data_IF_478518944141
#
_entry.id   IF_478518944141
#
_cell.length_a   1.000
_cell.length_b   1.000
_cell.length_c   1.000
_cell.angle_alpha   90.00
_cell.angle_beta   90.00
_cell.angle_gamma   90.00
#
_symmetry.space_group_name_H-M   'P 1'
#
loop_
_entity.id
_entity.type
_entity.pdbx_description
1 polymer ?
#
# COMPACT_ATOMS: atom_id res chain seq x y z
N UNK A 1 36.55 -50.55 59.40
CA UNK A 1 35.66 -49.88 58.46
C UNK A 1 35.49 -49.05 59.45
N UNK A 2 35.46 -48.03 59.13
CA UNK A 2 34.80 -46.01 59.14
C UNK A 2 34.60 -45.53 57.77
N UNK A 3 33.41 -44.55 57.41
CA UNK A 3 33.66 -44.16 56.49
C UNK A 3 34.20 -42.64 55.98
N UNK A 4 34.22 -42.23 55.04
CA UNK A 4 35.27 -40.90 54.70
C UNK A 4 34.18 -40.05 54.65
N UNK A 5 33.74 -39.12 55.85
CA UNK A 5 33.36 -37.68 55.17
C UNK A 5 33.80 -36.63 54.57
N UNK A 6 34.15 -36.83 53.24
CA UNK A 6 34.40 -35.83 52.03
C UNK A 6 33.90 -33.97 52.41
N UNK A 7 34.83 -33.79 52.27
CA UNK A 7 34.84 -32.13 53.69
C UNK A 7 34.62 -31.07 51.85
N UNK A 8 33.55 -30.95 51.83
CA UNK A 8 33.10 -30.02 50.53
C UNK A 8 32.97 -28.53 51.05
N UNK A 9 33.27 -28.18 51.73
CA UNK A 9 33.09 -26.96 51.98
C UNK A 9 34.12 -25.68 51.82
N UNK A 10 35.22 -26.20 51.46
CA UNK A 10 36.33 -25.24 51.37
C UNK A 10 36.74 -24.18 50.00
N UNK A 11 35.97 -25.00 48.84
CA UNK A 11 35.97 -24.25 47.97
C UNK A 11 35.33 -23.02 47.32
N UNK A 12 33.95 -22.98 47.84
CA UNK A 12 33.35 -21.28 48.07
C UNK A 12 33.70 -20.30 47.82
N UNK A 13 34.77 -20.06 49.53
CA UNK A 13 35.05 -18.82 50.47
C UNK A 13 36.39 -18.29 49.16
N UNK A 14 37.20 -19.30 48.73
CA UNK A 14 38.43 -18.88 48.05
C UNK A 14 38.20 -18.07 46.64
N UNK A 15 36.67 -18.41 45.92
CA UNK A 15 36.89 -17.97 44.45
C UNK A 15 35.91 -16.72 44.68
N UNK A 16 35.08 -16.41 45.71
CA UNK A 16 34.67 -15.02 45.88
C UNK A 16 36.07 -13.83 46.65
N UNK A 17 36.98 -14.02 47.10
CA UNK A 17 37.38 -13.29 47.30
C UNK A 17 38.77 -12.95 45.92
N UNK A 18 39.46 -14.11 45.28
CA UNK A 18 39.81 -13.65 43.81
C UNK A 18 39.05 -12.51 43.30
N UNK A 19 37.78 -13.32 42.98
CA UNK A 19 36.79 -12.23 42.23
C UNK A 19 36.69 -10.90 42.21
N UNK A 20 36.72 -10.40 43.77
CA UNK A 20 37.08 -8.79 44.64
C UNK A 20 38.01 -8.21 44.29
N UNK A 21 39.25 -8.79 43.90
CA UNK A 21 40.57 -8.60 43.74
C UNK A 21 40.54 -7.98 42.10
N UNK A 22 40.06 -8.44 41.82
CA UNK A 22 40.51 -8.59 40.15
C UNK A 22 39.46 -7.70 39.34
N UNK A 23 38.33 -7.45 40.19
CA UNK A 23 36.90 -6.63 39.18
C UNK A 23 36.98 -5.42 40.95
N UNK A 24 37.24 -5.01 41.11
CA UNK A 24 37.05 -3.74 42.28
C UNK A 24 35.96 -3.18 42.16
N UNK A 25 35.92 -2.55 41.00
CA UNK A 25 34.83 -1.73 40.28
C UNK A 25 33.49 -2.28 40.42
N UNK A 26 33.66 -3.49 39.67
CA UNK A 26 32.36 -4.34 39.23
C UNK A 26 31.82 -4.81 40.99
N UNK A 27 32.85 -5.25 42.26
CA UNK A 27 32.06 -5.14 43.61
C UNK A 27 31.51 -4.67 44.40
N UNK A 28 32.46 -2.94 44.12
CA UNK A 28 31.78 -1.97 44.83
C UNK A 28 30.29 -1.59 44.26
N UNK A 29 30.18 -1.34 42.91
CA UNK A 29 28.54 -1.59 42.37
C UNK A 29 27.67 -2.45 42.74
N UNK A 30 28.00 -3.44 42.66
CA UNK A 30 27.18 -4.47 43.62
C UNK A 30 27.07 -4.25 44.74
N UNK A 31 28.15 -4.05 45.56
CA UNK A 31 27.80 -3.50 47.15
C UNK A 31 26.64 -2.17 47.04
N UNK A 32 26.94 -1.40 46.50
CA UNK A 32 26.10 -0.19 46.28
C UNK A 32 24.84 -0.55 46.13
N UNK A 33 24.99 -1.42 44.96
CA UNK A 33 23.07 -1.47 44.65
C UNK A 33 22.37 -2.67 45.38
N UNK A 34 23.08 -3.23 46.10
CA UNK A 34 22.51 -4.37 46.90
C UNK A 34 22.09 -3.29 48.44
N UNK A 35 23.03 -2.76 48.41
CA UNK A 35 22.44 -1.46 49.72
C UNK A 35 20.61 -1.11 49.40
N UNK A 36 20.26 -0.80 51.03
CA UNK A 36 18.81 -0.57 50.61
C UNK A 36 18.36 0.98 50.15
N UNK A 37 19.39 1.53 50.14
CA UNK A 37 19.34 3.09 49.83
C UNK A 37 19.60 2.77 48.05
N UNK A 38 20.45 1.82 47.61
CA UNK A 38 20.55 1.57 45.87
C UNK A 38 19.59 0.58 45.27
N UNK A 39 18.64 -0.67 46.60
CA UNK A 39 17.43 -0.96 46.03
C UNK A 39 16.76 -0.10 45.93
N UNK A 40 16.48 0.70 46.71
CA UNK A 40 15.05 1.89 46.41
C UNK A 40 15.23 2.67 44.97
N UNK A 41 16.39 3.15 44.88
CA UNK A 41 16.84 3.86 43.85
C UNK A 41 16.66 3.35 42.41
N UNK A 42 17.52 1.85 42.61
CA UNK A 42 16.80 0.67 41.43
C UNK A 42 15.20 0.91 40.88
N UNK A 43 14.60 0.53 42.55
CA UNK A 43 13.27 0.52 41.94
C UNK A 43 13.13 1.47 41.66
N UNK A 44 12.65 2.97 42.14
CA UNK A 44 12.81 4.14 41.60
C UNK A 44 12.78 4.01 40.08
N UNK A 45 14.35 3.86 39.68
CA UNK A 45 14.64 4.47 38.32
C UNK A 45 13.48 2.99 37.62
N UNK A 46 13.63 1.89 37.70
CA UNK A 46 13.02 0.41 37.35
C UNK A 46 11.32 0.95 36.86
N UNK A 47 11.02 1.39 38.00
CA UNK A 47 9.37 2.41 38.03
C UNK A 47 9.24 3.60 36.74
N UNK A 48 10.36 4.44 37.13
CA UNK A 48 10.54 5.63 35.88
C UNK A 48 10.33 5.06 34.46
N UNK A 49 11.08 3.66 34.26
CA UNK A 49 11.57 3.33 33.28
C UNK A 49 10.69 2.31 33.02
N UNK A 50 9.90 1.16 33.42
CA UNK A 50 8.98 0.46 33.18
C UNK A 50 7.61 0.66 33.03
N UNK A 51 7.60 1.58 33.68
CA UNK A 51 5.61 2.31 33.97
C UNK A 51 5.24 2.81 32.76
N UNK A 52 6.32 3.50 32.21
CA UNK A 52 5.80 4.38 30.92
C UNK A 52 6.21 3.68 29.32
N UNK A 53 6.97 2.70 29.78
CA UNK A 53 7.07 1.39 28.59
C UNK A 53 5.84 1.28 28.50
N UNK A 54 5.97 0.45 29.44
CA UNK A 54 4.37 -0.46 29.52
C UNK A 54 3.43 0.18 29.26
N UNK A 55 3.18 1.67 29.50
CA UNK A 55 2.28 2.15 29.78
C UNK A 55 1.80 2.95 27.70
N UNK A 56 3.20 2.80 27.16
CA UNK A 56 3.19 3.21 25.66
C UNK A 56 2.84 2.32 24.88
N UNK A 57 3.10 0.99 25.83
CA UNK A 57 2.65 -0.53 24.33
C UNK A 57 1.26 -0.47 24.84
N UNK A 58 0.69 -0.36 25.97
CA UNK A 58 -0.74 -0.56 26.19
C UNK A 58 -1.26 0.69 25.49
N UNK A 59 -0.91 1.31 24.75
CA UNK A 59 -1.71 2.58 24.16
C UNK A 59 -1.31 2.49 22.57
N UNK A 60 -0.37 1.96 22.26
CA UNK A 60 -0.17 1.31 21.13
C UNK A 60 -1.33 0.01 20.40
N UNK A 61 -0.88 -0.82 21.55
CA UNK A 61 -2.22 -1.99 21.56
C UNK A 61 -3.70 -1.54 21.31
N UNK A 62 -3.72 -0.89 22.16
CA UNK A 62 -5.50 0.20 21.88
C UNK A 62 -5.63 0.84 20.88
N UNK A 63 -4.40 1.22 20.15
CA UNK A 63 -4.62 1.93 18.77
C UNK A 63 -4.78 0.93 17.97
N UNK A 64 -4.10 0.34 17.80
CA UNK A 64 -3.83 -1.15 16.80
C UNK A 64 -5.25 -2.01 16.65
N UNK A 65 -6.05 -2.09 18.27
CA UNK A 65 -7.02 -2.73 18.03
C UNK A 65 -8.07 -2.01 17.58
N UNK A 66 -8.40 -0.57 18.01
CA UNK A 66 -9.32 -0.10 17.62
C UNK A 66 -9.06 0.47 15.87
N UNK A 67 -8.10 0.94 15.51
CA UNK A 67 -8.04 1.15 14.40
C UNK A 67 -8.60 -0.57 12.91
N UNK A 68 -7.72 -1.79 13.68
CA UNK A 68 -8.56 -2.87 12.81
C UNK A 68 -9.76 -2.96 13.34
N UNK A 69 -10.67 -2.89 14.23
CA UNK A 69 -12.12 -2.57 14.24
C UNK A 69 -12.82 -1.65 13.32
N UNK A 70 -12.36 -0.98 13.44
CA UNK A 70 -13.13 0.65 12.47
C UNK A 70 -12.67 0.24 11.05
N UNK A 71 -11.46 -0.56 10.61
CA UNK A 71 -10.82 -1.00 9.36
C UNK A 71 -11.47 -1.73 8.86
N UNK A 72 -11.49 -3.40 9.94
CA UNK A 72 -12.46 -4.42 9.61
C UNK A 72 -14.24 -4.04 8.94
N UNK A 73 -14.71 -3.12 10.09
CA UNK A 73 -16.23 -2.52 9.85
C UNK A 73 -16.66 -2.11 8.46
N UNK A 74 -15.07 -1.21 7.86
CA UNK A 74 -15.11 -0.59 6.53
C UNK A 74 -15.21 -1.46 5.13
N UNK A 75 -13.91 -2.33 6.06
CA UNK A 75 -13.76 -3.70 4.86
C UNK A 75 -15.24 -4.34 4.56
N UNK A 76 -15.76 -4.62 5.12
CA UNK A 76 -17.46 -5.43 5.27
C UNK A 76 -18.17 -4.50 4.40
N UNK A 77 -18.44 -3.14 4.21
CA UNK A 77 -18.93 -2.41 3.33
C UNK A 77 -18.54 -2.16 2.02
N UNK A 78 -19.76 -2.50 1.39
CA UNK A 78 -19.92 -2.14 -0.35
C UNK A 78 -20.36 -0.94 -0.69
N UNK A 79 -19.81 -0.29 -1.77
CA UNK A 79 -20.19 0.87 -2.66
C UNK A 79 -21.94 0.32 -2.85
N UNK A 80 -22.42 1.32 -2.98
CA UNK A 80 -23.98 1.93 -3.24
C UNK A 80 -24.91 1.09 -2.02
N UNK A 81 -24.52 0.51 -0.97
CA UNK A 81 -24.85 0.15 0.08
C UNK A 81 -26.22 1.07 0.82
N UNK A 82 -27.01 0.47 1.60
CA UNK A 82 -27.69 1.40 2.04
C UNK A 82 -26.98 2.32 3.40
N UNK A 83 -27.02 3.47 3.81
CA UNK A 83 -26.22 4.43 4.70
C UNK A 83 -26.74 4.18 5.83
N UNK A 84 -27.98 3.38 5.95
CA UNK A 84 -28.24 3.01 7.66
C UNK A 84 -27.55 1.60 7.85
N UNK A 85 -27.27 0.94 6.98
CA UNK A 85 -26.09 -0.61 7.10
C UNK A 85 -24.79 -0.19 7.17
N UNK A 86 -24.34 0.96 6.73
CA UNK A 86 -22.98 1.85 7.28
C UNK A 86 -22.84 2.45 8.39
N UNK A 87 -23.76 3.04 8.57
CA UNK A 87 -24.06 3.49 10.13
C UNK A 87 -24.35 3.07 11.01
N UNK A 88 -24.65 1.69 11.38
CA UNK A 88 -25.47 0.88 12.26
C UNK A 88 -23.70 0.29 12.45
N UNK A 89 -22.63 -0.26 11.26
CA UNK A 89 -21.83 -0.82 11.78
C UNK A 89 -20.69 0.11 12.14
N UNK A 90 -20.51 1.38 11.77
CA UNK A 90 -19.64 2.37 12.17
C UNK A 90 -20.06 3.28 13.56
N UNK A 91 -21.58 3.23 13.95
CA UNK A 91 -21.91 4.01 15.16
C UNK A 91 -21.29 4.22 16.74
N UNK A 92 -20.65 2.28 16.46
CA UNK A 92 -19.85 2.66 17.76
C UNK A 92 -18.95 2.85 18.33
N UNK A 93 -18.18 3.44 17.15
CA UNK A 93 -17.06 4.55 17.12
C UNK A 93 -17.08 5.98 17.39
N UNK A 94 -18.32 6.20 17.49
CA UNK A 94 -18.92 7.60 17.58
C UNK A 94 -18.42 8.78 16.50
N UNK A 95 -18.82 8.46 15.37
CA UNK A 95 -18.04 8.94 14.03
C UNK A 95 -18.94 10.35 14.39
N UNK A 96 -17.76 11.37 13.26
CA UNK A 96 -18.36 12.86 13.38
C UNK A 96 -18.99 12.93 11.73
N UNK A 97 -20.12 13.28 12.01
CA UNK A 97 -20.86 13.34 10.50
C UNK A 97 -21.29 14.99 10.21
N UNK A 98 -20.71 14.94 8.65
CA UNK A 98 -20.48 16.45 8.63
C UNK A 98 -21.44 16.39 7.39
N UNK A 99 -22.13 17.37 6.94
CA UNK A 99 -23.32 18.16 6.04
C UNK A 99 -22.24 18.58 4.48
N UNK A 100 -23.55 18.39 3.49
CA UNK A 100 -22.75 18.77 2.63
C UNK A 100 -22.13 20.42 2.73
N UNK A 101 -20.78 20.82 2.02
CA UNK A 101 -20.53 22.19 2.41
C UNK A 101 -19.63 22.28 3.57
N UNK A 102 -20.04 21.27 4.31
CA UNK A 102 -19.23 21.37 5.65
C UNK A 102 -17.46 20.91 5.47
N UNK A 103 -16.64 21.22 5.71
CA UNK A 103 -15.85 20.83 5.91
C UNK A 103 -15.16 19.71 4.74
N UNK A 104 -14.81 20.20 3.81
CA UNK A 104 -14.62 19.54 2.14
C UNK A 104 -15.60 18.25 1.42
N UNK A 105 -16.89 17.83 2.44
CA UNK A 105 -17.84 17.06 2.12
C UNK A 105 -18.25 17.42 1.04
N UNK A 106 -18.27 16.92 -0.54
CA UNK A 106 -18.32 17.16 -1.51
C UNK A 106 -20.08 16.51 -1.99
N UNK A 107 -20.08 15.08 -1.40
CA UNK A 107 -21.38 14.48 -1.05
C UNK A 107 -22.74 14.75 -0.27
N UNK A 108 -23.67 14.24 -0.37
CA UNK A 108 -25.22 14.73 0.49
C UNK A 108 -24.57 14.38 2.28
N UNK A 109 -23.75 13.45 2.81
CA UNK A 109 -23.55 13.46 4.24
C UNK A 109 -22.12 12.52 3.87
N UNK A 110 -21.21 13.15 4.91
CA UNK A 110 -19.69 12.73 5.24
C UNK A 110 -19.76 11.70 6.33
N UNK A 111 -19.07 10.77 6.57
CA UNK A 111 -19.25 10.06 8.06
C UNK A 111 -17.07 10.29 8.40
N UNK A 112 -16.99 11.04 9.14
CA UNK A 112 -15.75 10.77 9.31
C UNK A 112 -15.20 10.39 11.07
N UNK A 113 -14.58 9.27 10.80
CA UNK A 113 -13.67 8.80 12.32
C UNK A 113 -12.30 9.13 12.39
N UNK A 114 -11.63 9.71 13.00
CA UNK A 114 -10.26 9.78 13.41
C UNK A 114 -10.09 9.27 14.96
N UNK A 115 -9.05 8.51 14.47
CA UNK A 115 -8.27 8.18 15.79
C UNK A 115 -6.82 9.24 16.39
N UNK A 116 -7.25 10.26 16.67
CA UNK A 116 -6.36 10.84 16.94
C UNK A 116 -4.77 10.32 17.02
N UNK A 117 -3.50 11.87 17.44
CA UNK A 117 -2.65 10.93 17.48
C UNK A 117 -2.52 11.00 19.40
N UNK A 118 -1.71 10.27 20.23
CA UNK A 118 -1.31 9.90 21.24
C UNK A 118 -1.25 11.51 21.76
N UNK A 119 -1.85 11.65 23.35
CA UNK A 119 -1.32 13.38 23.85
C UNK A 119 0.31 13.40 24.01
N UNK A 120 0.63 11.69 24.25
CA UNK A 120 2.56 11.94 24.16
C UNK A 120 2.90 12.32 23.00
N UNK A 121 2.66 12.08 22.15
CA UNK A 121 3.39 12.02 20.66
C UNK A 121 3.10 13.96 20.07
N UNK A 122 2.14 14.42 20.75
CA UNK A 122 1.76 15.61 20.30
C UNK A 122 2.57 16.66 21.39
N UNK A 123 2.51 16.11 22.78
CA UNK A 123 3.46 16.91 23.64
C UNK A 123 5.02 16.78 23.28
N UNK A 124 5.50 15.57 23.17
CA UNK A 124 6.65 15.29 23.31
C UNK A 124 7.69 14.60 22.13
N UNK A 125 6.92 13.98 21.16
CA UNK A 125 7.80 13.74 20.00
C UNK A 125 7.52 15.05 18.62
N UNK A 126 6.76 15.23 18.47
CA UNK A 126 6.48 16.29 17.91
C UNK A 126 7.58 18.01 17.51
N UNK A 127 7.19 18.48 19.03
CA UNK A 127 7.41 19.91 19.25
C UNK A 127 9.03 19.41 19.21
N UNK A 128 9.66 18.29 19.58
CA UNK A 128 11.24 17.89 19.90
C UNK A 128 11.84 17.43 18.39
N UNK A 129 10.64 17.07 17.50
CA UNK A 129 11.12 16.93 15.94
C UNK A 129 11.39 18.23 15.41
N UNK A 130 10.24 19.16 15.77
CA UNK A 130 10.07 20.47 14.90
C UNK A 130 11.24 21.46 15.47
N UNK A 131 11.12 21.63 16.76
CA UNK A 131 12.80 22.34 16.95
C UNK A 131 13.70 22.15 16.74
N UNK A 132 13.89 20.99 15.97
CA UNK A 132 14.82 19.99 15.52
C UNK A 132 16.04 19.33 16.47
N UNK A 133 15.71 19.29 17.66
CA UNK A 133 16.12 18.54 18.51
C UNK A 133 16.37 16.89 17.97
N UNK A 134 17.30 17.04 17.45
CA UNK A 134 17.42 15.31 17.04
C UNK A 134 17.95 14.23 17.75
N UNK A 135 18.70 14.11 18.72
CA UNK A 135 19.12 13.49 19.92
C UNK A 135 17.67 13.59 21.15
N UNK A 136 16.93 14.32 21.36
CA UNK A 136 15.61 14.45 22.08
C UNK A 136 14.44 13.53 21.29
N UNK A 137 14.47 13.92 19.96
CA UNK A 137 13.51 12.67 19.48
C UNK A 137 13.54 11.26 18.69
N UNK A 138 15.16 11.64 18.55
CA UNK A 138 15.58 9.96 18.74
C UNK A 138 15.20 9.03 20.01
N UNK A 139 15.80 9.33 21.30
CA UNK A 139 15.27 9.03 22.39
C UNK A 139 14.29 9.18 22.83
N UNK A 140 13.27 9.73 22.53
CA UNK A 140 11.37 9.19 22.25
C UNK A 140 11.38 8.04 21.28
N UNK A 141 11.83 7.97 20.20
CA UNK A 141 11.59 6.78 19.36
C UNK A 141 12.48 5.93 19.59
N UNK A 142 13.61 6.00 20.09
CA UNK A 142 13.86 4.60 20.83
C UNK A 142 13.00 3.79 22.03
N UNK A 143 12.12 4.94 23.01
CA UNK A 143 11.56 4.39 23.84
C UNK A 143 10.43 3.62 23.71
N UNK A 144 10.10 3.62 22.12
CA UNK A 144 8.67 3.23 21.33
C UNK A 144 7.64 4.49 21.46
N UNK A 145 7.82 5.65 21.59
CA UNK A 145 7.26 7.06 20.99
C UNK A 145 6.82 7.10 20.09
N UNK A 146 5.47 7.05 19.13
CA UNK A 146 5.27 6.95 17.45
C UNK A 146 4.70 8.02 17.41
N UNK A 147 4.81 8.76 16.11
CA UNK A 147 4.05 9.53 15.50
C UNK A 147 2.60 8.73 14.92
N UNK A 148 1.42 8.61 15.18
CA UNK A 148 0.31 7.92 14.61
C UNK A 148 -1.08 8.23 14.63
N UNK A 149 -1.66 8.45 13.47
CA UNK A 149 -2.87 8.51 13.08
C UNK A 149 -3.92 7.64 12.00
N UNK A 150 -4.77 7.69 12.07
CA UNK A 150 -5.26 7.17 11.71
C UNK A 150 -6.61 8.10 11.15
N UNK A 151 -7.12 8.20 10.19
CA UNK A 151 -8.50 9.06 9.57
C UNK A 151 -9.26 7.98 8.31
N UNK A 152 -10.77 7.61 8.84
CA UNK A 152 -11.04 7.12 8.30
C UNK A 152 -12.66 7.76 8.08
N UNK A 153 -12.97 7.34 7.08
CA UNK A 153 -14.69 7.65 6.14
C UNK A 153 -15.43 7.28 5.61
N UNK A 154 -16.79 7.54 4.74
CA UNK A 154 -17.70 7.03 4.21
C UNK A 154 -17.96 8.45 3.51
N UNK A 155 -18.48 8.38 2.71
CA UNK A 155 -19.43 9.52 1.92
C UNK A 155 -20.79 8.92 1.44
N UNK A 156 -21.76 9.61 1.47
CA UNK A 156 -23.17 9.13 1.21
C UNK A 156 -23.94 10.09 0.27
N UNK A 157 -24.57 8.99 -1.10
CA UNK A 157 -25.26 10.31 -1.89
C UNK A 157 -26.75 9.64 -2.24
N UNK A 158 -28.08 10.49 -1.91
CA UNK A 158 -29.02 9.94 -1.64
C UNK A 158 -29.06 8.60 -1.11
N UNK A 159 -28.80 8.83 0.12
CA UNK A 159 -28.76 7.61 1.10
C UNK A 159 -28.03 6.28 0.75
N UNK A 160 -26.97 6.32 -0.34
CA UNK A 160 -26.16 4.95 -1.11
C UNK A 160 -24.78 5.59 -0.19
N UNK A 161 -24.09 4.85 -0.15
CA UNK A 161 -22.32 4.43 0.41
C UNK A 161 -22.27 4.98 -1.12
N UNK A 162 -21.64 6.32 -1.33
CA UNK A 162 -20.67 6.00 -2.58
C UNK A 162 -19.17 6.46 -2.77
N UNK A 163 -18.41 6.72 -1.78
CA UNK A 163 -17.36 6.00 -1.43
C UNK A 163 -17.04 5.97 -0.21
N UNK A 164 -15.68 5.33 0.24
CA UNK A 164 -15.08 4.86 1.70
C UNK A 164 -13.56 5.04 1.25
N UNK A 165 -13.04 4.69 2.64
CA UNK A 165 -11.39 4.39 2.84
C UNK A 165 -10.77 5.14 4.26
N UNK A 166 -9.92 5.33 4.01
CA UNK A 166 -8.62 5.38 5.38
C UNK A 166 -7.85 5.84 4.77
N UNK A 167 -6.92 6.90 5.69
CA UNK A 167 -5.19 6.90 5.49
C UNK A 167 -4.99 6.70 7.45
N UNK A 168 -3.83 6.26 7.40
CA UNK A 168 -2.69 5.54 8.01
C UNK A 168 -1.53 6.43 7.97
N UNK A 169 -1.38 7.36 9.09
CA UNK A 169 0.51 7.45 9.17
C UNK A 169 0.87 6.92 10.38
N UNK A 170 2.42 6.29 10.08
CA UNK A 170 3.05 5.68 11.27
C UNK A 170 4.22 5.85 11.08
N UNK A 171 4.95 7.13 12.52
CA UNK A 171 5.99 7.17 12.24
C UNK A 171 7.24 5.82 12.14
N UNK A 172 8.70 5.82 11.46
CA UNK A 172 9.08 4.70 11.31
C UNK A 172 10.18 4.97 13.01
N UNK A 173 11.17 4.26 13.44
CA UNK A 173 12.14 4.34 13.82
C UNK A 173 13.15 5.60 13.46
N UNK A 174 13.27 5.99 12.42
CA UNK A 174 14.25 6.91 11.75
C UNK A 174 12.96 8.15 11.40
N UNK A 175 13.16 8.83 12.07
CA UNK A 175 12.38 10.41 12.23
C UNK A 175 12.98 11.20 10.78
N UNK A 176 14.08 10.70 10.06
CA UNK A 176 14.46 11.33 8.74
C UNK A 176 13.61 11.56 7.52
N UNK A 177 13.61 12.28 6.74
CA UNK A 177 12.55 12.86 5.65
C UNK A 177 12.79 10.98 4.64
N UNK A 178 11.69 10.68 4.98
CA UNK A 178 10.25 11.05 5.41
C UNK A 178 9.62 10.59 6.23
N UNK A 179 10.59 9.25 6.94
CA UNK A 179 10.42 9.37 8.73
C UNK A 179 8.63 8.62 9.00
N UNK A 180 8.31 8.68 7.88
CA UNK A 180 6.73 8.35 8.20
C UNK A 180 6.17 7.46 7.16
N UNK A 181 6.01 6.42 7.16
CA UNK A 181 5.02 5.24 6.51
C UNK A 181 3.12 6.23 6.16
N UNK A 182 3.04 5.67 5.01
CA UNK A 182 1.33 6.78 4.64
C UNK A 182 0.90 5.25 3.84
N UNK A 183 -0.39 4.86 4.49
CA UNK A 183 -1.50 3.82 4.05
C UNK A 183 -2.13 4.73 3.68
N UNK A 184 -2.91 4.02 2.78
CA UNK A 184 -4.20 4.35 2.19
C UNK A 184 -5.09 3.38 1.68
N UNK A 185 -6.64 2.93 1.80
CA UNK A 185 -6.90 2.52 0.96
C UNK A 185 -8.68 3.58 0.43
N UNK A 186 -8.81 3.37 -0.42
CA UNK A 186 -10.30 4.47 -0.76
C UNK A 186 -10.51 4.01 -2.13
N UNK A 187 -11.67 4.04 -1.95
CA UNK A 187 -12.77 3.67 -3.23
C UNK A 187 -12.78 4.56 -4.21
N UNK A 188 -12.84 4.76 -5.32
CA UNK A 188 -12.87 5.72 -6.95
C UNK A 188 -14.08 4.93 -7.66
N UNK A 189 -14.33 6.12 -8.11
CA UNK A 189 -15.70 5.44 -9.33
C UNK A 189 -14.74 5.10 -10.68
N UNK A 190 -13.70 5.74 -10.62
CA UNK A 190 -12.71 4.84 -12.07
C UNK A 190 -11.41 5.04 -11.52
N UNK A 191 -10.15 3.56 -11.79
CA UNK A 191 -9.14 3.65 -11.49
C UNK A 191 -8.59 4.84 -11.77
N UNK A 192 -7.47 5.44 -10.98
CA UNK A 192 -6.73 6.91 -11.27
C UNK A 192 -5.75 6.60 -12.48
N UNK A 193 -5.39 7.46 -13.44
CA UNK A 193 -4.64 7.15 -14.31
C UNK A 193 -4.64 5.90 -15.65
N UNK A 194 -3.86 5.93 -16.46
CA UNK A 194 -3.36 5.00 -17.40
C UNK A 194 -3.37 3.38 -16.36
N UNK A 195 -4.23 2.38 -17.49
CA UNK A 195 -4.38 1.13 -16.47
C UNK A 195 -2.74 0.56 -17.09
N UNK A 196 -2.01 -0.06 -15.95
CA UNK A 196 -0.63 -0.22 -16.50
C UNK A 196 -0.77 -1.59 -16.63
N UNK A 197 0.34 -2.26 -17.31
CA UNK A 197 0.46 -3.88 -17.63
C UNK A 197 0.14 -4.74 -16.27
N UNK A 198 0.87 -4.29 -15.26
CA UNK A 198 0.86 -4.93 -14.30
C UNK A 198 -0.72 -4.96 -13.48
N UNK A 199 -1.47 -4.04 -13.94
CA UNK A 199 -2.66 -4.29 -13.43
C UNK A 199 -3.42 -4.45 -14.05
N UNK A 200 -3.91 -5.35 -15.20
CA UNK A 200 -4.70 -5.35 -16.32
C UNK A 200 -5.67 -6.90 -15.52
N UNK A 201 -4.75 -7.60 -14.95
CA UNK A 201 -5.58 -8.98 -14.36
C UNK A 201 -6.65 -8.34 -13.48
N UNK A 202 -6.62 -7.44 -12.77
CA UNK A 202 -7.61 -6.69 -11.23
C UNK A 202 -7.79 -5.36 -11.83
N UNK A 203 -7.95 -4.50 -12.69
CA UNK A 203 -7.76 -2.90 -12.68
C UNK A 203 -8.70 -2.49 -11.87
N UNK A 204 -9.86 -3.12 -11.43
CA UNK A 204 -10.59 -2.64 -10.21
C UNK A 204 -9.96 -2.64 -8.60
N UNK A 205 -9.06 -2.86 -8.36
CA UNK A 205 -8.20 -3.14 -7.41
C UNK A 205 -6.25 -3.27 -7.65
N UNK A 206 -6.00 -1.83 -7.21
CA UNK A 206 -4.46 -1.55 -7.63
C UNK A 206 -4.18 -0.90 -6.24
N UNK A 207 -2.73 -1.51 -6.32
CA UNK A 207 -1.51 -1.20 -5.20
C UNK A 207 -0.55 -0.11 -5.68
N UNK A 208 -0.48 0.73 -5.21
CA UNK A 208 0.51 1.38 -5.84
C UNK A 208 1.84 1.80 -4.54
N UNK A 209 2.68 2.44 -5.21
CA UNK A 209 3.64 3.47 -4.07
C UNK A 209 3.81 4.43 -4.56
N UNK A 210 4.36 5.72 -3.64
CA UNK A 210 4.76 6.56 -4.25
C UNK A 210 6.38 6.70 -4.91
N UNK A 211 6.36 7.50 -5.96
CA UNK A 211 7.65 7.06 -6.57
C UNK A 211 8.80 7.30 -5.85
N UNK A 212 9.25 8.55 -4.77
CA UNK A 212 10.29 8.65 -4.04
C UNK A 212 10.29 8.23 -2.85
N UNK A 213 9.08 7.28 -2.48
CA UNK A 213 9.55 6.70 -1.58
C UNK A 213 8.77 5.49 -1.20
N UNK A 214 9.08 4.21 -2.07
CA UNK A 214 7.90 3.30 -1.88
C UNK A 214 8.09 2.25 -1.06
N UNK A 215 8.93 2.07 -0.59
CA UNK A 215 9.21 1.42 1.00
C UNK A 215 8.02 1.84 1.89
N UNK A 216 7.90 3.58 2.31
CA UNK A 216 7.13 3.73 2.97
C UNK A 216 5.81 4.32 2.70
N UNK A 217 5.43 4.35 1.49
CA UNK A 217 4.31 4.36 0.63
C UNK A 217 3.39 3.63 -0.18
N UNK A 218 2.55 3.07 0.83
CA UNK A 218 1.53 1.81 -0.19
C UNK A 218 0.13 2.36 -0.05
N UNK A 219 -0.65 2.41 -1.11
CA UNK A 219 -1.98 2.98 -1.42
C UNK A 219 -2.68 2.04 -2.42
N UNK A 220 -3.80 2.04 -2.00
CA UNK A 220 -4.49 1.20 -2.60
C UNK A 220 -6.26 1.52 -3.09
N UNK A 221 -6.30 1.43 -4.34
CA UNK A 221 -7.79 2.60 -4.89
C UNK A 221 -8.25 0.79 -5.22
N UNK A 222 -9.29 0.91 -5.28
CA UNK A 222 -10.52 0.07 -5.86
C UNK A 222 -11.67 0.22 -6.35
N UNK A 223 -12.57 0.05 -7.38
CA UNK A 223 -13.78 0.60 -7.54
C UNK A 223 -14.58 -0.63 -7.06
N UNK A 224 -16.03 -0.16 -7.28
CA UNK A 224 -17.59 -1.19 -7.09
C UNK A 224 -17.06 -2.57 -7.49
N UNK A 225 -16.71 -2.53 -8.91
CA UNK A 225 -15.94 -3.85 -9.36
C UNK A 225 -15.06 -5.23 -8.65
N UNK A 226 -14.56 -3.90 -7.75
CA UNK A 226 -13.49 -5.18 -7.10
C UNK A 226 -13.86 -6.39 -6.10
N UNK A 227 -13.03 -7.31 -6.62
CA UNK A 227 -13.21 -8.58 -5.59
C UNK A 227 -13.46 -8.41 -3.95
N UNK A 228 -14.50 -8.38 -3.64
CA UNK A 228 -14.59 -8.28 -2.15
C UNK A 228 -12.84 -8.50 -1.06
N UNK A 229 -12.91 -10.10 -1.77
CA UNK A 229 -11.78 -10.92 -0.37
C UNK A 229 -10.41 -9.47 -0.71
N UNK A 230 -10.32 -9.14 -1.94
CA UNK A 230 -9.21 -8.34 -2.06
C UNK A 230 -9.12 -7.40 -1.26
N UNK A 231 -10.50 -6.21 -1.54
CA UNK A 231 -10.95 -4.95 -0.54
C UNK A 231 -10.52 -5.27 0.98
N UNK A 232 -11.25 -6.58 1.21
CA UNK A 232 -10.87 -7.12 2.73
C UNK A 232 -9.09 -7.04 2.99
N UNK A 233 -8.29 -7.62 2.18
CA UNK A 233 -7.43 -7.68 2.84
C UNK A 233 -6.29 -6.05 2.66
N UNK A 234 -7.54 -5.13 1.62
CA UNK A 234 -6.87 -3.30 2.09
C UNK A 234 -7.19 -3.09 3.83
N UNK A 235 -7.95 -3.40 3.66
CA UNK A 235 -8.81 -2.85 5.47
C UNK A 235 -8.98 -3.85 6.57
N UNK A 236 -7.53 -4.86 6.20
CA UNK A 236 -6.85 -5.80 7.57
C UNK A 236 -5.73 -5.32 7.76
N UNK A 237 -4.72 -4.23 8.28
CA UNK A 237 -3.57 -3.56 8.75
C UNK A 237 -3.40 -4.73 9.60
N UNK A 238 -2.00 -5.81 9.64
CA UNK A 238 -1.63 -6.03 10.58
C UNK A 238 -0.44 -4.80 11.59
N UNK A 239 -0.65 -5.28 12.64
CA UNK A 239 -0.07 -3.97 13.60
C UNK A 239 1.06 -4.81 14.41
N UNK A 240 1.13 -5.79 13.98
CA UNK A 240 2.11 -6.67 15.15
C UNK A 240 3.36 -5.59 14.66
N UNK A 241 3.95 -4.66 13.90
CA UNK A 241 5.45 -4.31 13.51
C UNK A 241 5.11 -3.21 14.60
N UNK A 242 3.80 -2.45 14.76
CA UNK A 242 3.88 -1.29 15.67
C UNK A 242 3.90 -1.23 17.19
N UNK A 243 3.96 -3.03 17.22
CA UNK A 243 3.85 -2.83 18.81
C UNK A 243 5.57 -3.45 19.46
N UNK A 244 5.99 -4.27 18.15
CA UNK A 244 7.29 -4.16 18.34
C UNK A 244 8.00 -2.77 18.60
N UNK A 245 9.57 -3.00 19.40
CA UNK A 245 10.46 -2.42 19.97
C UNK A 245 10.63 -1.87 18.88
N UNK A 246 11.10 -2.16 17.72
CA UNK A 246 12.00 -1.68 16.78
C UNK A 246 10.91 -0.90 15.72
N UNK A 247 9.34 -1.05 16.05
CA UNK A 247 8.63 -0.35 15.28
C UNK A 247 8.41 -1.03 13.46
N UNK A 248 7.90 -0.64 12.90
CA UNK A 248 7.63 -0.63 11.70
C UNK A 248 8.71 0.15 10.92
N UNK A 249 9.62 -0.55 10.03
CA UNK A 249 10.28 -0.09 8.92
C UNK A 249 9.75 -0.08 7.03
N UNK A 250 8.70 -0.59 6.96
CA UNK A 250 8.28 -0.43 5.61
C UNK A 250 6.80 -0.81 5.59
N UNK A 251 5.87 -0.03 4.80
CA UNK A 251 5.02 -0.12 4.63
C UNK A 251 4.14 -1.09 4.15
N UNK A 252 4.65 -2.26 3.50
CA UNK A 252 4.16 -3.97 3.17
C UNK A 252 4.31 -4.51 4.98
N UNK A 253 5.13 -4.29 5.77
CA UNK A 253 4.72 -5.11 7.13
C UNK A 253 3.21 -4.87 7.68
N UNK A 254 2.49 -3.78 7.44
CA UNK A 254 1.64 -3.46 7.60
C UNK A 254 0.23 -3.61 6.93
N UNK A 255 0.46 -3.13 5.70
CA UNK A 255 -0.46 -4.28 4.50
C UNK A 255 0.05 -4.92 3.42
N UNK A 256 -0.02 -6.30 4.53
CA UNK A 256 1.12 -7.11 3.49
C UNK A 256 0.40 -8.21 2.53
N UNK A 257 -1.14 -8.15 2.95
CA UNK A 257 -1.96 -8.72 1.92
C UNK A 257 -2.00 -8.12 0.98
N UNK A 258 -2.76 -6.56 1.05
CA UNK A 258 -2.46 -5.94 0.03
C UNK A 258 -0.85 -6.53 -1.19
N UNK A 259 -0.07 -6.27 -0.50
CA UNK A 259 1.31 -6.30 -1.03
C UNK A 259 1.42 -7.34 -1.87
N UNK A 260 0.86 -9.02 -0.98
CA UNK A 260 1.16 -10.14 -1.78
C UNK A 260 0.05 -10.16 -3.14
N UNK A 261 -1.10 -9.71 -2.76
CA UNK A 261 -2.01 -9.16 -3.96
C UNK A 261 -1.67 -8.60 -4.81
N UNK A 262 -0.56 -7.72 -4.90
CA UNK A 262 0.04 -6.45 -6.12
C UNK A 262 0.84 -7.69 -6.53
N UNK A 263 1.99 -8.82 -5.55
CA UNK A 263 2.61 -9.50 -6.25
C UNK A 263 2.20 -10.24 -7.07
N UNK A 264 0.91 -10.64 -7.14
CA UNK A 264 0.26 -12.38 -7.41
C UNK A 264 -0.27 -11.45 -8.44
N UNK A 265 -1.29 -10.68 -9.20
CA UNK A 265 -1.58 -9.61 -9.90
C UNK A 265 -0.87 -9.70 -11.08
N UNK A 266 0.31 -9.23 -10.43
CA UNK A 266 1.81 -8.76 -11.12
C UNK A 266 2.34 -9.74 -12.09
N UNK A 267 2.24 -11.12 -11.11
CA UNK A 267 3.02 -12.55 -11.18
C UNK A 267 2.18 -12.83 -12.71
N UNK A 268 0.52 -13.29 -12.34
CA UNK A 268 -0.21 -13.05 -12.97
C UNK A 268 -0.52 -12.52 -14.99
N UNK A 269 0.13 -11.41 -14.41
CA UNK A 269 0.23 -10.74 -15.61
C UNK A 269 1.85 -10.66 -16.40
N UNK A 270 2.43 -10.90 -16.01
CA UNK A 270 3.52 -11.76 -16.46
C UNK A 270 3.16 -13.10 -17.40
N UNK A 271 2.79 -13.70 -16.49
CA UNK A 271 2.60 -15.37 -16.98
C UNK A 271 1.83 -15.51 -18.09
N UNK A 272 0.74 -14.46 -18.27
CA UNK A 272 -0.37 -13.92 -19.26
C UNK A 272 0.70 -13.55 -20.97
N UNK A 273 1.26 -12.58 -20.16
CA UNK A 273 1.96 -11.61 -21.51
C UNK A 273 2.99 -12.38 -22.50
N UNK A 274 3.74 -13.74 -21.62
CA UNK A 274 4.22 -14.60 -22.03
C UNK A 274 3.59 -15.81 -22.68
N UNK A 275 2.14 -15.93 -22.47
CA UNK A 275 1.57 -17.11 -23.05
C UNK A 275 1.37 -16.80 -24.73
N UNK A 276 0.41 -17.76 -25.43
CA UNK A 276 -0.25 -17.97 -26.77
C UNK A 276 -1.03 -16.85 -26.89
N UNK A 277 -1.26 -16.42 -26.39
CA UNK A 277 -2.82 -15.18 -26.16
C UNK A 277 -2.87 -14.18 -25.11
N UNK A 278 -1.70 -13.31 -24.98
CA UNK A 278 -1.25 -11.97 -24.23
C UNK A 278 -2.68 -11.10 -23.97
N UNK A 279 -3.30 -11.09 -25.00
CA UNK A 279 -4.35 -9.90 -24.97
C UNK A 279 -6.05 -10.76 -25.20
N UNK A 280 -6.29 -11.87 -23.98
CA UNK A 280 -7.50 -12.36 -24.15
C UNK A 280 -8.73 -11.47 -23.89
N UNK A 281 -10.31 -11.75 -24.29
CA UNK A 281 -11.52 -10.97 -24.52
C UNK A 281 -11.48 -10.21 -23.04
N UNK A 282 -11.07 -10.92 -22.02
CA UNK A 282 -11.55 -10.46 -20.56
C UNK A 282 -10.50 -9.13 -20.71
N UNK A 283 -9.37 -8.89 -20.31
CA UNK A 283 -8.57 -7.85 -20.77
C UNK A 283 -9.01 -6.65 -21.64
N UNK A 284 -9.50 -7.23 -22.82
CA UNK A 284 -9.78 -6.16 -23.79
C UNK A 284 -11.09 -5.32 -23.23
N UNK A 285 -12.16 -6.56 -22.43
CA UNK A 285 -13.34 -5.84 -22.38
C UNK A 285 -13.01 -4.85 -21.11
N UNK A 286 -11.78 -5.48 -19.80
CA UNK A 286 -11.59 -4.30 -18.72
C UNK A 286 -10.90 -3.13 -19.32
N UNK A 287 -9.99 -3.57 -20.32
CA UNK A 287 -9.35 -2.03 -21.26
C UNK A 287 -10.68 -1.05 -21.48
N UNK A 288 -11.56 -1.83 -22.14
CA UNK A 288 -12.40 -0.56 -23.07
C UNK A 288 -13.72 -0.52 -21.81
N UNK A 289 -13.72 -0.65 -20.68
CA UNK A 289 -14.48 0.16 -19.47
C UNK A 289 -14.36 1.27 -19.17
N UNK A 290 -12.65 0.94 -18.70
CA UNK A 290 -11.70 2.34 -18.60
C UNK A 290 -10.51 2.60 -19.04
N UNK A 291 -10.71 2.87 -20.49
CA UNK A 291 -10.54 3.75 -21.88
C UNK A 291 -11.16 4.82 -21.87
N UNK A 292 -10.38 6.03 -22.22
CA UNK A 292 -11.27 7.06 -22.98
C UNK A 292 -11.52 6.93 -24.03
N UNK A 293 -10.69 6.95 -24.96
CA UNK A 293 -10.99 6.39 -25.96
C UNK A 293 -10.92 5.15 -26.57
N UNK A 294 -11.72 3.87 -27.42
CA UNK A 294 -11.58 2.66 -27.75
C UNK A 294 -12.11 2.69 -29.34
N UNK A 295 -11.03 2.52 -29.82
CA UNK A 295 -10.87 2.81 -31.79
C UNK A 295 -10.47 1.45 -32.23
N UNK A 296 -11.10 1.44 -33.67
CA UNK A 296 -10.40 0.19 -34.45
C UNK A 296 -9.67 1.07 -35.73
N UNK A 297 -8.33 0.64 -35.97
CA UNK A 297 -7.50 0.97 -37.04
C UNK A 297 -6.91 -0.33 -37.82
N UNK A 298 -6.83 0.22 -39.28
CA UNK A 298 -6.77 -0.78 -39.99
C UNK A 298 -5.29 -0.43 -40.57
N UNK A 299 -4.25 -1.75 -40.25
CA UNK A 299 -2.35 -1.69 -40.76
C UNK A 299 -2.53 -1.02 -41.77
N UNK A 300 -1.92 -0.30 -42.60
CA UNK A 300 -1.88 0.18 -44.14
C UNK A 300 -0.45 -0.38 -44.50
N UNK A 301 0.85 0.04 -43.66
CA UNK A 301 2.09 -0.41 -43.50
C UNK A 301 2.56 -0.58 -42.52
N UNK A 302 3.59 -1.38 -42.36
CA UNK A 302 4.35 -1.85 -40.97
C UNK A 302 5.95 -1.60 -41.14
N UNK A 303 6.75 -0.52 -40.57
CA UNK A 303 8.14 -0.44 -40.76
C UNK A 303 8.69 -1.68 -40.63
N UNK A 304 10.17 -1.60 -40.98
CA UNK A 304 10.31 -3.12 -41.16
C UNK A 304 12.13 -3.08 -40.48
N UNK A 305 12.09 -2.20 -39.59
CA UNK A 305 13.45 -1.43 -38.63
C UNK A 305 12.44 -1.42 -37.12
N UNK A 306 13.36 -1.91 -36.13
CA UNK A 306 12.52 -1.01 -35.03
C UNK A 306 13.03 0.61 -34.49
N UNK A 307 12.25 1.07 -34.31
CA UNK A 307 13.12 3.11 -33.86
C UNK A 307 13.36 2.53 -32.58
N UNK A 308 13.62 3.36 -31.87
CA UNK A 308 14.45 3.57 -30.59
C UNK A 308 13.94 4.72 -30.14
N UNK A 309 13.10 5.09 -28.64
CA UNK A 309 13.14 6.61 -28.56
C UNK A 309 14.28 6.88 -27.61
N UNK A 310 14.56 8.35 -27.16
CA UNK A 310 15.04 8.81 -26.15
C UNK A 310 15.64 8.05 -24.71
N UNK A 311 14.90 7.04 -24.35
CA UNK A 311 15.09 6.20 -23.49
C UNK A 311 15.65 5.24 -23.90
N UNK A 312 15.91 4.86 -25.24
CA UNK A 312 16.25 3.67 -25.48
C UNK A 312 15.58 2.70 -26.03
N UNK A 313 14.11 2.37 -25.47
CA UNK A 313 12.77 1.72 -25.42
C UNK A 313 12.83 1.49 -27.54
N UNK A 314 12.99 0.18 -27.87
CA UNK A 314 12.48 -0.54 -29.16
C UNK A 314 10.80 -0.26 -29.39
N UNK A 315 10.65 0.83 -30.36
CA UNK A 315 9.07 0.28 -30.88
C UNK A 315 8.98 0.15 -32.06
N UNK A 316 7.80 -1.03 -32.72
CA UNK A 316 7.61 -1.07 -34.16
C UNK A 316 6.88 0.39 -34.19
N UNK A 317 6.98 0.61 -35.53
CA UNK A 317 6.28 1.60 -35.87
C UNK A 317 5.39 1.16 -36.79
N UNK A 318 3.73 1.40 -37.05
CA UNK A 318 3.13 1.02 -38.07
C UNK A 318 2.21 2.37 -38.65
N UNK A 319 1.97 2.39 -39.95
CA UNK A 319 0.98 3.30 -40.34
C UNK A 319 -0.35 2.69 -40.17
N UNK A 320 -1.86 3.41 -40.21
CA UNK A 320 -2.77 3.56 -39.80
C UNK A 320 -3.63 4.01 -39.67
N UNK A 321 -4.66 3.65 -40.25
CA UNK A 321 -6.34 3.71 -40.77
C UNK A 321 -7.08 4.07 -39.64
N UNK A 322 -7.66 5.48 -39.18
CA UNK A 322 -8.80 4.87 -38.03
C UNK A 322 -10.09 4.68 -39.17
N UNK A 323 -10.09 3.48 -38.27
CA UNK A 323 -12.10 2.24 -39.70
C UNK A 323 -12.94 3.20 -38.28
N UNK A 324 -13.15 2.98 -36.95
CA UNK A 324 -14.67 3.91 -36.47
C UNK A 324 -13.84 3.82 -35.21
N UNK A 325 -14.89 4.17 -34.19
CA UNK A 325 -14.81 5.00 -33.03
C UNK A 325 -16.13 4.08 -32.32
N UNK A 326 -15.42 2.87 -31.62
CA UNK A 326 -16.55 2.09 -30.52
C UNK A 326 -16.92 2.96 -29.27
N UNK A 327 -15.89 3.64 -28.58
CA UNK A 327 -15.96 4.75 -27.62
C UNK A 327 -15.57 5.89 -27.37
N UNK A 328 -15.54 7.02 -27.32
CA UNK A 328 -15.08 8.11 -27.06
C UNK A 328 -15.29 9.12 -28.19
N UNK A 329 -14.22 9.86 -28.40
CA UNK A 329 -14.76 11.14 -29.23
C UNK A 329 -13.51 11.40 -30.37
N UNK A 330 -12.47 10.80 -29.97
CA UNK A 330 -11.43 10.16 -30.99
C UNK A 330 -10.78 12.15 -31.59
N UNK A 331 -10.60 12.98 -30.81
CA UNK A 331 -9.62 14.31 -31.19
C UNK A 331 -8.44 13.40 -31.91
N UNK A 332 -7.73 13.00 -31.63
CA UNK A 332 -6.52 12.51 -32.10
C UNK A 332 -6.84 11.95 -33.92
N UNK A 333 -5.55 12.34 -34.50
CA UNK A 333 -5.08 12.27 -35.81
C UNK A 333 -4.14 10.51 -36.04
N UNK A 334 -4.80 9.21 -35.69
CA UNK A 334 -4.39 8.63 -35.75
C UNK A 334 -3.69 7.81 -37.53
N UNK A 335 -2.69 8.56 -38.00
CA UNK A 335 -1.66 8.67 -39.20
C UNK A 335 -0.98 7.28 -38.88
N UNK A 336 -0.17 7.48 -37.92
CA UNK A 336 0.96 5.96 -37.37
C UNK A 336 1.19 5.97 -35.76
N UNK A 337 1.21 4.57 -35.44
CA UNK A 337 1.41 4.14 -33.87
C UNK A 337 2.79 3.80 -34.22
N UNK A 338 3.44 3.90 -32.62
CA UNK A 338 4.54 3.42 -32.39
C UNK A 338 4.23 1.93 -30.89
N UNK A 339 4.57 1.15 -31.46
CA UNK A 339 4.39 -0.28 -30.19
C UNK A 339 5.43 -0.62 -29.88
N UNK A 340 5.93 -0.68 -28.02
CA UNK A 340 7.04 -0.79 -27.29
C UNK A 340 7.00 -2.56 -27.85
N UNK A 341 8.45 -3.05 -28.09
CA UNK A 341 9.03 -4.50 -27.88
C UNK A 341 9.15 -4.84 -26.39
N UNK A 342 8.79 -3.94 -25.68
CA UNK A 342 9.45 -4.23 -24.29
C UNK A 342 8.30 -4.18 -23.38
N UNK A 343 7.70 -4.43 -22.65
CA UNK A 343 7.12 -4.14 -21.11
C UNK A 343 7.35 -4.24 -19.79
N UNK A 344 7.26 -2.67 -19.12
CA UNK A 344 7.74 -3.37 -17.59
C UNK A 344 6.53 -3.31 -16.53
N UNK A 345 6.53 -4.48 -16.38
CA UNK A 345 5.67 -5.27 -15.33
C UNK A 345 6.33 -5.81 -13.88
N UNK A 346 5.93 -4.42 -12.65
CA UNK A 346 6.95 -4.31 -11.93
C UNK A 346 8.35 -4.57 -11.59
N UNK A 347 8.81 -3.68 -12.52
CA UNK A 347 10.40 -3.28 -12.93
C UNK A 347 10.95 -4.69 -13.68
N UNK A 348 10.20 -5.72 -14.16
CA UNK A 348 10.97 -6.82 -14.68
C UNK A 348 10.43 -6.32 -16.37
N UNK A 349 11.11 -6.10 -17.24
CA UNK A 349 11.11 -6.33 -18.50
C UNK A 349 10.50 -7.46 -19.23
N UNK A 350 9.37 -7.56 -19.43
CA UNK A 350 8.99 -8.66 -20.59
C UNK A 350 8.76 -8.68 -22.13
N UNK A 351 9.04 -9.13 -22.68
CA UNK A 351 8.98 -8.86 -24.58
C UNK A 351 7.31 -8.66 -24.74
N UNK A 352 7.02 -7.61 -25.52
CA UNK A 352 5.57 -7.77 -25.87
C UNK A 352 5.75 -7.89 -27.19
N UNK A 353 5.18 -9.43 -27.23
CA UNK A 353 4.90 -10.54 -28.82
C UNK A 353 4.09 -9.60 -29.64
N UNK A 354 3.02 -8.77 -29.09
CA UNK A 354 2.21 -7.91 -30.37
C UNK A 354 3.07 -7.23 -31.40
N UNK A 355 3.93 -6.09 -30.65
CA UNK A 355 4.87 -5.59 -31.55
C UNK A 355 5.61 -6.47 -32.89
N UNK A 356 5.73 -7.59 -32.94
CA UNK A 356 6.36 -8.71 -33.36
C UNK A 356 5.48 -9.18 -34.50
N UNK A 357 3.94 -9.37 -33.89
CA UNK A 357 2.96 -10.10 -34.62
C UNK A 357 1.99 -9.16 -35.57
N UNK A 358 2.18 -7.71 -35.48
CA UNK A 358 1.62 -6.58 -35.87
C UNK A 358 1.73 -6.80 -37.85
N UNK A 359 1.32 -7.14 -38.83
CA UNK A 359 1.68 -6.99 -40.57
C UNK A 359 0.26 -6.34 -40.80
N UNK A 360 1.25 -5.69 -42.07
CA UNK A 360 0.09 -4.74 -43.41
C UNK A 360 -1.34 -5.36 -43.68
N UNK A 361 -2.53 -4.92 -43.41
CA UNK A 361 -3.45 -5.48 -43.30
C UNK A 361 -4.15 -6.32 -42.57
N UNK A 362 -3.90 -6.04 -40.93
CA UNK A 362 -4.74 -6.28 -39.94
C UNK A 362 -5.70 -5.22 -39.45
N UNK A 363 -6.31 -5.76 -38.96
CA UNK A 363 -7.22 -4.82 -37.64
C UNK A 363 -7.14 -4.35 -36.50
N UNK A 364 -6.63 -3.63 -35.45
CA UNK A 364 -5.89 -3.52 -34.70
C UNK A 364 -7.41 -2.63 -33.91
N UNK A 365 -7.37 -3.14 -32.84
CA UNK A 365 -8.02 -2.07 -31.61
C UNK A 365 -7.18 -1.79 -31.11
N UNK A 366 -7.59 -0.67 -30.15
CA UNK A 366 -5.85 0.41 -29.96
C UNK A 366 -7.49 1.11 -28.55
N UNK A 367 -6.85 1.16 -27.13
CA UNK A 367 -7.08 1.91 -26.27
C UNK A 367 -6.72 3.12 -26.04
N UNK A 368 -6.55 4.24 -26.14
CA UNK A 368 -6.08 5.08 -26.06
C UNK A 368 -6.49 6.09 -24.97
N UNK A 369 -5.63 6.81 -24.36
CA UNK A 369 -6.04 7.80 -23.70
C UNK A 369 -5.45 9.64 -24.25
N UNK A 370 -5.24 9.23 -25.52
CA UNK A 370 -4.83 10.57 -26.09
C UNK A 370 -3.40 11.34 -26.65
N UNK A 371 -2.73 9.42 -26.61
CA UNK A 371 -1.35 9.10 -27.65
C UNK A 371 -1.51 8.14 -28.28
N UNK A 372 -0.42 9.08 -29.61
CA UNK A 372 0.03 8.03 -30.49
C UNK A 372 0.51 6.73 -30.48
N UNK A 373 1.68 6.93 -28.87
CA UNK A 373 2.70 6.06 -28.45
C UNK A 373 1.61 4.71 -27.71
N UNK A 374 1.83 3.54 -27.66
CA UNK A 374 1.18 1.97 -26.87
C UNK A 374 2.61 1.65 -26.23
N UNK A 375 2.78 2.29 -24.83
CA UNK A 375 3.81 1.63 -24.49
C UNK A 375 3.30 0.26 -23.60
N UNK A 376 2.29 -0.07 -23.54
CA UNK A 376 1.63 -0.84 -22.59
C UNK A 376 1.04 -2.33 -23.49
N UNK A 377 0.76 -3.07 -23.02
CA UNK A 377 0.50 -4.91 -23.35
C UNK A 377 -1.43 -4.26 -23.73
N UNK A 378 -1.64 -4.84 -24.87
CA UNK A 378 -3.36 -4.89 -25.47
C UNK A 378 -3.53 -3.34 -25.25
N UNK A 379 -2.49 -2.28 -25.24
CA UNK A 379 -3.49 -0.91 -25.54
C UNK A 379 -3.52 -0.74 -27.18
N UNK A 380 -2.51 -1.86 -28.04
CA UNK A 380 -2.89 -1.65 -29.36
C UNK A 380 -2.96 -3.46 -29.57
N UNK A 381 -3.71 -4.48 -29.97
CA UNK A 381 -3.60 -5.24 -30.42
C UNK A 381 -4.48 -5.65 -31.59
N UNK A 382 -3.96 -6.86 -32.27
CA UNK A 382 -5.09 -7.49 -33.60
C UNK A 382 -5.96 -8.17 -33.03
N UNK A 383 -7.27 -7.79 -33.46
CA UNK A 383 -8.17 -8.27 -32.74
C UNK A 383 -9.48 -9.11 -33.99
N UNK A 384 -9.71 -10.79 -33.69
CA UNK A 384 -10.53 -10.61 -34.92
C UNK A 384 -11.93 -10.43 -34.81
N UNK A 385 -12.61 -10.77 -35.90
CA UNK A 385 -14.13 -10.56 -36.22
C UNK A 385 -15.53 -10.61 -34.93
N UNK A 386 -14.46 -11.72 -34.19
CA UNK A 386 -15.74 -12.19 -33.46
C UNK A 386 -15.94 -11.94 -31.91
N UNK A 387 -14.83 -11.31 -31.94
CA UNK A 387 -14.04 -10.80 -30.36
C UNK A 387 -14.28 -9.10 -30.49
N UNK A 388 -14.08 -8.53 -31.83
CA UNK A 388 -14.60 -7.40 -32.27
C UNK A 388 -15.95 -7.19 -31.97
N UNK A 389 -17.23 -8.03 -32.34
CA UNK A 389 -18.50 -8.33 -31.94
C UNK A 389 -19.25 -8.36 -30.35
N UNK A 390 -18.58 -9.46 -29.94
CA UNK A 390 -18.20 -9.35 -28.09
C UNK A 390 -18.01 -8.24 -27.54
N UNK A 391 -16.88 -7.60 -27.68
CA UNK A 391 -16.32 -6.27 -27.50
C UNK A 391 -17.52 -4.87 -27.34
N UNK A 392 -18.13 -5.02 -28.82
CA UNK A 392 -18.90 -3.93 -29.08
C UNK A 392 -20.02 -4.13 -28.26
N UNK A 393 -20.56 -5.24 -27.94
CA UNK A 393 -21.81 -5.68 -27.13
C UNK A 393 -21.91 -5.43 -25.75
N UNK A 394 -20.57 -5.76 -24.87
CA UNK A 394 -20.37 -5.26 -24.15
C UNK A 394 -20.14 -3.88 -23.58
N UNK A 395 -19.77 -2.86 -24.61
CA UNK A 395 -19.45 -1.83 -24.59
C UNK A 395 -21.20 -0.97 -24.37
N UNK A 396 -21.77 -1.55 -24.98
CA UNK A 396 -23.40 -1.08 -25.27
C UNK A 396 -24.39 -1.58 -24.17
N UNK A 397 -23.65 -2.37 -23.43
CA UNK A 397 -24.43 -2.32 -21.55
C UNK A 397 -24.16 -1.26 -20.77
#
# INVERSE_FOLDING_TARGET
MSPGTLDRHRVSKNTMAAFRELFPVTTWCWCKLSSRRGRIGLATLALVVLVPAVGFRAEMAIFGQRSSDILRALGDSRLGEPEATTLYRLSRFHPQIHRHGESNCEADECLVIAIPESWMADRLLIPTARVGWRRVSGFWSWWGIRYRTLDAGAEFKSGRLVRFGYRLWISTRELRSPGIISLSATSVARPPGRIDAHDDESPEFRVGHYFKWPKLSLSVYFTAGAPQLLVKHAFHPNFLCVWRWEGCSEAAQILSDSEKDRLSIAAAAVARLASSDPCPLRVLVHRARYADDVLVAHVEAVKGAFDRNEDGTKYRTANVRLVQVLKGSSRVRLNSIGISSEISVDGRRVPNQIADQITAGQTLLLFSGGTDYFELPCEATTVNRNDLADLESELKR
#
